data_IF_347365771613
#
_entry.id   IF_347365771613
#
_cell.length_a   1.000
_cell.length_b   1.000
_cell.length_c   1.000
_cell.angle_alpha   90.00
_cell.angle_beta   90.00
_cell.angle_gamma   90.00
#
_symmetry.space_group_name_H-M   'P 1'
#
loop_
_entity.id
_entity.type
_entity.pdbx_description
1 polymer ?
#
# COMPACT_ATOMS: atom_id res chain seq x y z
N UNK A 1 20.40 26.82 12.96
CA UNK A 1 19.29 26.63 12.06
C UNK A 1 18.49 26.05 13.48
N UNK A 2 17.20 26.77 13.48
CA UNK A 2 15.95 25.80 14.12
C UNK A 2 15.55 25.55 13.98
N UNK A 3 15.22 23.71 13.75
CA UNK A 3 14.19 22.91 13.07
C UNK A 3 13.05 22.38 14.24
N UNK A 4 12.19 22.18 13.27
CA UNK A 4 10.81 21.66 14.11
C UNK A 4 10.47 20.35 13.38
N UNK A 5 9.98 19.51 13.85
CA UNK A 5 9.45 18.13 13.35
C UNK A 5 7.83 17.87 13.67
N UNK A 6 6.70 18.12 12.76
CA UNK A 6 5.47 17.82 13.19
C UNK A 6 5.38 16.80 12.63
N UNK A 7 4.51 15.98 13.26
CA UNK A 7 3.65 14.68 12.61
C UNK A 7 2.07 14.51 12.74
N UNK A 8 1.64 16.44 13.50
CA UNK A 8 0.11 16.54 13.24
C UNK A 8 -0.14 16.67 11.50
N UNK A 9 -0.55 15.62 10.91
CA UNK A 9 -1.14 15.65 9.81
C UNK A 9 -1.08 13.82 9.70
N UNK A 10 -2.45 13.48 8.50
CA UNK A 10 -3.01 12.72 7.97
C UNK A 10 -1.30 11.49 7.70
N UNK A 11 -1.70 10.38 8.56
CA UNK A 11 -0.20 9.67 8.06
C UNK A 11 1.02 9.97 9.12
N UNK A 12 0.70 10.64 9.90
CA UNK A 12 2.18 11.50 10.31
C UNK A 12 2.20 10.13 12.07
N UNK A 13 4.08 9.88 11.06
CA UNK A 13 4.41 9.09 12.85
C UNK A 13 6.28 9.45 12.56
N UNK A 14 6.58 10.14 14.14
CA UNK A 14 7.90 9.83 14.20
C UNK A 14 8.05 10.11 15.68
N UNK A 15 8.96 9.05 16.44
CA UNK A 15 8.89 9.18 17.99
C UNK A 15 10.97 9.67 18.00
N UNK A 16 10.97 10.11 19.90
CA UNK A 16 12.55 10.23 19.74
C UNK A 16 13.07 11.12 19.13
N UNK A 17 12.27 12.01 18.80
CA UNK A 17 12.93 12.90 17.75
C UNK A 17 14.17 13.58 18.36
N UNK A 18 15.51 13.89 17.88
CA UNK A 18 16.34 14.18 18.24
C UNK A 18 16.88 15.21 17.11
N UNK A 19 17.20 16.80 17.51
CA UNK A 19 18.20 17.16 16.39
C UNK A 19 19.66 17.25 16.69
N UNK A 20 20.67 16.83 15.62
CA UNK A 20 21.99 16.94 15.98
C UNK A 20 22.61 17.66 14.93
N UNK A 21 24.09 18.03 15.69
CA UNK A 21 24.58 18.81 14.24
C UNK A 21 26.10 18.02 13.75
N UNK A 22 26.00 17.22 13.07
CA UNK A 22 26.84 16.20 12.45
C UNK A 22 27.98 17.10 11.59
N UNK A 23 29.05 17.92 11.98
CA UNK A 23 29.56 19.20 11.38
C UNK A 23 28.55 20.52 10.74
N UNK A 24 28.67 20.67 9.54
CA UNK A 24 28.16 21.63 9.51
C UNK A 24 26.29 21.26 8.65
N UNK A 25 26.25 19.52 8.79
CA UNK A 25 24.97 19.30 8.40
C UNK A 25 23.98 18.73 9.20
N UNK A 26 23.35 19.30 9.39
CA UNK A 26 21.91 19.32 10.61
C UNK A 26 21.30 17.19 10.25
N UNK A 27 21.37 17.27 11.57
CA UNK A 27 20.64 15.60 11.46
C UNK A 27 19.57 15.47 12.33
N UNK A 28 18.43 14.82 11.93
CA UNK A 28 16.95 14.34 12.13
C UNK A 28 17.57 12.90 13.03
N UNK A 29 17.58 12.87 14.02
CA UNK A 29 17.08 11.41 14.35
C UNK A 29 15.69 11.16 15.24
N UNK A 30 15.34 9.73 14.32
CA UNK A 30 13.90 9.83 15.06
C UNK A 30 13.89 8.14 15.19
N UNK A 31 12.72 7.75 15.29
CA UNK A 31 12.38 6.22 15.26
C UNK A 31 10.58 6.22 14.92
N UNK A 32 10.17 5.04 14.08
CA UNK A 32 8.98 5.14 13.80
C UNK A 32 8.49 4.40 15.03
N UNK A 33 7.02 5.10 15.37
CA UNK A 33 5.84 4.71 16.69
C UNK A 33 5.07 3.87 16.49
N UNK A 34 5.71 2.18 16.84
CA UNK A 34 4.57 1.26 16.36
C UNK A 34 3.16 1.44 16.91
N UNK A 35 2.90 2.33 17.53
CA UNK A 35 1.34 2.86 18.13
C UNK A 35 0.28 1.06 17.75
N UNK A 36 0.99 0.23 18.49
CA UNK A 36 -0.10 -0.78 18.87
C UNK A 36 0.43 -1.93 18.12
N UNK A 37 1.31 -1.30 16.65
CA UNK A 37 1.62 -2.78 16.21
C UNK A 37 3.39 -3.21 16.82
N UNK A 38 3.53 -4.23 16.26
CA UNK A 38 4.81 -5.34 16.16
C UNK A 38 5.49 -4.71 15.31
N UNK A 39 5.43 -4.12 14.04
CA UNK A 39 6.16 -3.42 12.84
C UNK A 39 5.96 -2.38 13.26
N UNK A 40 7.33 -1.92 13.50
CA UNK A 40 7.77 0.15 13.28
C UNK A 40 7.86 0.39 12.52
N UNK A 41 7.54 0.22 10.88
CA UNK A 41 8.04 0.75 9.55
C UNK A 41 7.81 2.20 8.99
N UNK A 42 6.71 2.02 9.47
CA UNK A 42 5.76 3.28 8.73
C UNK A 42 6.30 4.74 9.58
N UNK A 43 7.10 5.69 9.02
CA UNK A 43 7.40 6.90 9.42
C UNK A 43 7.30 7.93 8.24
N UNK A 44 6.04 8.85 9.12
CA UNK A 44 5.97 10.06 8.08
C UNK A 44 6.14 11.36 8.86
N UNK A 45 6.89 13.32 8.46
CA UNK A 45 6.62 13.72 9.11
C UNK A 45 6.97 15.00 8.04
N UNK A 46 7.04 16.13 8.63
CA UNK A 46 7.42 17.39 8.19
C UNK A 46 8.34 18.13 8.70
N UNK A 47 9.91 18.51 8.41
CA UNK A 47 10.81 19.50 8.69
C UNK A 47 9.80 21.17 8.20
N UNK A 48 10.47 21.71 9.68
CA UNK A 48 10.28 22.81 9.39
C UNK A 48 11.57 24.06 10.18
N UNK A 49 11.89 24.90 8.82
CA UNK A 49 12.93 25.57 9.76
C UNK A 49 12.26 26.86 9.94
N UNK A 50 13.06 27.30 11.46
CA UNK A 50 12.39 28.32 12.04
C UNK A 50 13.09 29.59 11.97
N UNK A 51 13.94 29.29 11.10
CA UNK A 51 14.54 30.70 10.60
C UNK A 51 15.50 30.63 9.73
N UNK A 52 14.76 31.04 8.48
CA UNK A 52 15.70 31.18 7.10
C UNK A 52 17.23 31.28 7.47
N UNK A 53 17.81 30.36 6.74
CA UNK A 53 19.31 30.32 7.32
C UNK A 53 20.32 30.44 6.01
N UNK A 54 21.09 31.68 5.57
CA UNK A 54 21.67 32.00 4.73
C UNK A 54 22.27 30.89 3.91
N UNK A 55 22.39 29.70 3.85
CA UNK A 55 22.35 28.87 3.26
C UNK A 55 20.95 27.71 2.97
N UNK A 56 20.07 28.46 2.11
CA UNK A 56 19.58 28.24 1.66
C UNK A 56 19.98 26.83 0.10
N UNK A 57 20.03 25.41 0.54
CA UNK A 57 20.27 24.91 -0.89
C UNK A 57 21.46 23.90 0.18
N UNK A 58 21.42 23.79 1.47
CA UNK A 58 22.46 22.73 2.05
C UNK A 58 21.73 21.00 2.61
N UNK A 59 22.43 20.61 2.69
CA UNK A 59 22.63 18.90 2.87
C UNK A 59 21.54 18.70 3.85
N UNK A 60 20.58 17.26 4.01
CA UNK A 60 19.97 17.45 5.48
C UNK A 60 20.73 16.03 5.58
N UNK A 61 20.62 15.29 7.17
CA UNK A 61 20.24 13.58 7.33
C UNK A 61 19.26 13.35 8.14
N UNK A 62 18.03 12.42 7.98
CA UNK A 62 17.24 11.57 8.44
C UNK A 62 17.69 10.39 8.27
N UNK A 63 17.93 10.29 9.90
CA UNK A 63 18.96 9.11 10.52
C UNK A 63 17.15 8.23 11.64
N UNK A 64 17.29 6.89 11.31
CA UNK A 64 16.08 6.16 11.38
C UNK A 64 16.97 5.19 12.61
N UNK A 65 16.35 5.09 14.03
CA UNK A 65 16.38 4.24 14.86
C UNK A 65 15.80 3.19 14.96
N UNK A 66 16.35 2.28 15.82
CA UNK A 66 15.73 0.68 15.87
C UNK A 66 15.49 -0.24 14.81
N UNK A 67 16.55 -0.01 14.13
CA UNK A 67 16.33 -1.58 12.93
C UNK A 67 16.30 -2.67 12.96
N UNK A 68 16.47 -3.20 14.44
CA UNK A 68 16.03 -4.38 15.28
C UNK A 68 14.78 -4.85 14.92
N UNK A 69 13.88 -3.73 14.72
CA UNK A 69 12.38 -3.70 14.82
C UNK A 69 11.82 -4.14 13.30
N UNK A 70 13.26 -4.27 11.98
CA UNK A 70 13.08 -4.45 10.77
C UNK A 70 13.46 -5.76 10.37
N UNK A 71 14.11 -5.98 11.19
CA UNK A 71 14.77 -7.54 10.94
C UNK A 71 16.49 -7.51 10.46
N UNK A 72 16.71 -7.95 9.67
CA UNK A 72 18.34 -7.80 9.34
C UNK A 72 18.54 -6.06 9.18
N UNK A 73 19.52 -5.27 9.94
CA UNK A 73 19.96 -4.36 9.86
C UNK A 73 20.08 -4.45 8.39
N UNK A 74 21.31 -5.44 8.16
CA UNK A 74 21.54 -4.22 6.57
C UNK A 74 20.58 -4.57 5.48
N UNK A 75 19.13 -5.10 5.11
CA UNK A 75 18.56 -4.88 4.70
C UNK A 75 18.01 -3.41 4.48
N UNK A 76 17.91 -2.48 5.66
CA UNK A 76 17.65 -1.30 5.84
C UNK A 76 17.94 -0.47 4.86
N UNK A 77 19.47 -0.94 4.52
CA UNK A 77 20.35 -0.04 3.09
C UNK A 77 19.61 -0.15 1.47
N UNK A 78 18.36 -1.32 1.71
CA UNK A 78 17.42 -1.33 0.76
C UNK A 78 16.55 -0.68 0.35
N UNK A 79 15.95 0.13 1.75
CA UNK A 79 14.98 1.14 1.99
C UNK A 79 15.35 2.36 1.92
N UNK A 80 14.71 3.03 0.28
CA UNK A 80 14.94 4.19 -0.05
C UNK A 80 13.40 4.96 0.16
N UNK A 81 13.78 5.93 1.00
CA UNK A 81 12.54 6.75 2.30
C UNK A 81 12.44 7.89 0.94
N UNK A 82 11.46 8.85 0.63
CA UNK A 82 10.96 9.76 -0.19
C UNK A 82 11.00 10.80 0.76
N UNK A 83 11.08 12.07 0.21
CA UNK A 83 11.12 13.28 0.33
C UNK A 83 10.38 14.26 -0.20
N UNK A 84 10.00 15.94 -0.11
CA UNK A 84 9.07 16.47 -0.27
C UNK A 84 9.29 17.61 -0.29
N UNK A 85 10.10 18.60 -0.48
CA UNK A 85 10.32 20.25 -0.34
C UNK A 85 9.21 20.81 -0.93
N UNK A 86 8.85 21.79 -0.25
CA UNK A 86 8.00 22.82 -0.25
C UNK A 86 7.38 23.61 -1.64
N UNK A 87 6.99 23.29 -2.31
CA UNK A 87 6.45 23.85 -3.89
C UNK A 87 6.87 22.41 -4.59
N UNK A 88 7.69 21.58 -4.22
CA UNK A 88 8.42 20.47 -4.99
C UNK A 88 7.51 19.29 -5.46
N UNK A 89 7.65 18.10 -6.48
CA UNK A 89 7.55 16.83 -6.18
C UNK A 89 7.93 16.02 -5.24
N UNK A 90 7.56 14.72 -5.28
CA UNK A 90 8.44 13.76 -4.37
C UNK A 90 9.71 13.24 -4.88
N UNK A 91 11.05 13.28 -4.08
CA UNK A 91 11.76 12.36 -4.37
C UNK A 91 12.18 11.43 -3.47
N UNK A 92 12.93 10.44 -4.31
CA UNK A 92 13.36 9.26 -3.64
C UNK A 92 14.84 9.44 -2.90
N UNK A 93 15.17 9.09 -1.65
CA UNK A 93 16.68 9.14 -1.19
C UNK A 93 17.00 8.25 -1.91
N UNK A 94 18.74 8.57 -1.85
CA UNK A 94 19.60 7.48 -2.24
C UNK A 94 19.89 6.53 -1.32
N UNK A 95 20.67 5.23 -1.56
CA UNK A 95 20.90 4.19 -0.19
C UNK A 95 20.81 5.30 0.93
N UNK A 96 20.68 4.70 2.10
CA UNK A 96 21.68 4.56 3.43
C UNK A 96 22.53 3.91 3.66
N UNK A 97 23.35 4.59 4.84
CA UNK A 97 24.60 4.37 5.36
C UNK A 97 24.04 3.86 6.82
N UNK A 98 24.89 2.37 6.87
CA UNK A 98 24.28 1.79 8.44
C UNK A 98 25.35 2.41 9.37
N UNK A 99 24.45 3.01 10.53
CA UNK A 99 25.74 3.89 11.65
C UNK A 99 25.06 2.84 12.94
N UNK A 100 26.16 2.56 13.90
CA UNK A 100 25.93 1.88 15.37
C UNK A 100 25.98 3.20 16.01
N UNK A 101 24.99 3.12 16.75
CA UNK A 101 24.40 3.96 17.83
C UNK A 101 25.53 3.72 19.43
N UNK A 102 25.56 4.59 19.87
CA UNK A 102 26.36 4.61 21.68
C UNK A 102 25.93 3.32 22.17
N UNK A 103 24.67 2.69 22.46
CA UNK A 103 24.02 1.75 22.88
C UNK A 103 24.19 0.49 22.10
N UNK A 104 25.07 0.10 20.81
CA UNK A 104 25.12 -1.19 20.43
C UNK A 104 23.92 -1.29 19.46
N UNK A 105 22.72 -0.81 18.40
CA UNK A 105 21.54 -0.98 18.27
C UNK A 105 22.33 -0.38 16.75
N UNK A 106 21.85 -0.60 15.95
CA UNK A 106 21.89 -0.53 14.59
C UNK A 106 20.54 0.77 13.97
N UNK A 107 21.73 1.83 13.34
CA UNK A 107 20.47 3.03 12.32
C UNK A 107 20.72 2.53 11.32
N UNK A 108 20.00 3.50 10.48
CA UNK A 108 20.35 3.77 8.91
C UNK A 108 20.20 5.77 8.76
N UNK A 109 20.86 5.83 8.09
CA UNK A 109 20.61 7.50 7.71
C UNK A 109 20.78 7.69 6.49
N UNK A 110 20.12 8.55 5.62
CA UNK A 110 20.01 9.12 4.42
C UNK A 110 20.47 10.43 4.64
N UNK A 111 20.85 11.02 3.25
CA UNK A 111 21.08 12.21 3.12
C UNK A 111 20.50 12.75 2.03
N UNK A 112 19.21 13.73 2.42
CA UNK A 112 18.38 14.44 1.74
C UNK A 112 19.06 16.06 1.05
N UNK A 113 19.16 15.78 -0.36
CA UNK A 113 20.35 16.84 -1.32
C UNK A 113 18.78 17.77 -1.29
N UNK A 114 19.09 19.28 -0.77
CA UNK A 114 18.47 20.04 -1.47
C UNK A 114 17.05 20.57 -0.39
N UNK A 115 16.82 20.32 0.54
CA UNK A 115 15.56 20.39 1.61
C UNK A 115 15.59 21.98 1.31
N UNK A 116 13.72 21.99 1.23
CA UNK A 116 13.26 23.60 1.36
C UNK A 116 13.05 23.91 2.90
N UNK A 117 12.92 24.90 3.74
CA UNK A 117 12.40 25.50 4.64
C UNK A 117 11.44 24.19 5.39
N UNK A 118 10.46 24.18 4.39
CA UNK A 118 9.03 23.25 4.48
C UNK A 118 9.71 21.87 3.79
N UNK A 119 9.87 20.69 4.43
CA UNK A 119 10.67 19.57 3.69
C UNK A 119 9.61 18.42 4.27
N UNK A 120 8.40 17.57 4.14
CA UNK A 120 8.36 16.22 4.07
C UNK A 120 8.95 15.27 3.83
N UNK A 121 8.70 14.21 4.66
CA UNK A 121 9.76 12.92 4.91
C UNK A 121 8.52 11.83 5.20
N UNK A 122 8.64 10.18 4.16
CA UNK A 122 7.68 9.59 4.48
C UNK A 122 9.22 7.96 4.20
N UNK A 123 8.39 7.05 4.76
CA UNK A 123 9.22 5.62 4.04
C UNK A 123 8.49 5.35 2.93
N UNK A 124 7.61 5.70 2.35
CA UNK A 124 7.68 5.71 1.09
C UNK A 124 6.57 6.72 0.63
N UNK A 125 5.81 6.85 -0.52
CA UNK A 125 5.13 7.74 -1.32
C UNK A 125 3.97 8.12 -0.55
N UNK A 126 3.61 9.38 0.65
CA UNK A 126 2.68 9.00 0.78
C UNK A 126 0.99 8.62 0.28
N UNK A 127 -0.07 8.20 -0.20
CA UNK A 127 -1.10 8.02 -0.17
C UNK A 127 -2.96 8.09 0.47
N UNK A 128 -3.26 9.51 0.44
CA UNK A 128 -4.47 9.29 1.19
C UNK A 128 -5.66 9.81 1.01
N UNK A 129 -6.71 10.48 1.34
CA UNK A 129 -7.98 10.86 0.91
C UNK A 129 -7.78 12.05 -0.32
N UNK A 130 -6.73 12.73 -0.44
CA UNK A 130 -6.49 13.93 -1.17
C UNK A 130 -6.24 13.57 -2.20
N UNK A 131 -5.17 12.40 -2.57
CA UNK A 131 -5.33 11.72 -3.93
C UNK A 131 -6.38 10.83 -4.38
N UNK A 132 -7.18 10.03 -3.36
CA UNK A 132 -8.56 9.42 -3.64
C UNK A 132 -9.23 10.40 -4.72
N UNK A 133 -9.63 11.79 -4.05
CA UNK A 133 -10.31 12.78 -4.19
C UNK A 133 -9.65 13.73 -5.76
N UNK A 134 -8.20 13.81 -5.92
CA UNK A 134 -7.69 14.02 -7.04
C UNK A 134 -7.83 12.79 -8.30
N UNK A 135 -8.20 11.61 -7.95
CA UNK A 135 -8.32 10.61 -8.68
C UNK A 135 -9.55 10.54 -9.20
N UNK A 136 -10.71 10.66 -8.16
CA UNK A 136 -12.02 10.86 -8.62
C UNK A 136 -12.70 11.80 -9.50
N UNK A 137 -11.81 13.25 -9.05
CA UNK A 137 -12.32 14.10 -10.22
C UNK A 137 -11.81 13.92 -11.57
N UNK A 138 -10.41 13.22 -11.82
CA UNK A 138 -10.09 12.82 -13.01
C UNK A 138 -10.67 11.58 -13.47
N UNK A 139 -11.64 10.56 -13.05
CA UNK A 139 -12.23 9.78 -13.53
C UNK A 139 -13.80 10.47 -14.09
N UNK A 140 -14.13 11.51 -14.48
CA UNK A 140 -14.64 12.73 -15.10
C UNK A 140 -16.54 11.76 -14.74
N UNK A 141 -16.75 10.97 -13.42
CA UNK A 141 -17.60 10.66 -13.52
C UNK A 141 -18.06 9.24 -13.70
N UNK A 142 -16.93 8.65 -14.17
CA UNK A 142 -17.05 6.79 -14.55
C UNK A 142 -16.80 6.39 -13.10
N UNK A 143 -15.99 6.84 -12.25
CA UNK A 143 -16.33 6.10 -11.00
C UNK A 143 -17.87 6.69 -10.31
N UNK A 144 -18.68 6.27 -9.21
CA UNK A 144 -19.13 6.61 -8.66
C UNK A 144 -18.76 6.11 -7.02
N UNK A 145 -18.87 6.94 -5.87
CA UNK A 145 -18.38 6.45 -4.30
C UNK A 145 -19.68 6.48 -3.59
N UNK A 146 -19.40 5.08 -3.00
CA UNK A 146 -21.25 4.96 -2.16
C UNK A 146 -19.97 5.02 -0.69
N UNK A 147 -20.71 5.55 0.71
CA UNK A 147 -20.32 4.82 1.94
C UNK A 147 -20.97 3.88 2.03
N UNK A 148 -20.38 2.70 2.26
CA UNK A 148 -20.93 1.34 2.49
C UNK A 148 -20.81 1.20 4.06
N UNK A 149 -20.49 2.12 4.93
CA UNK A 149 -20.25 1.92 6.28
C UNK A 149 -19.24 2.49 7.05
N UNK A 150 -19.16 2.64 8.11
CA UNK A 150 -18.14 3.40 9.30
C UNK A 150 -17.12 2.45 9.71
N UNK A 151 -15.85 2.73 9.78
CA UNK A 151 -14.61 2.14 10.65
C UNK A 151 -15.03 2.49 11.90
N UNK A 152 -14.27 1.80 13.14
CA UNK A 152 -14.48 1.96 14.58
C UNK A 152 -14.53 3.58 15.23
N UNK A 153 -13.63 3.90 14.82
CA UNK A 153 -13.54 5.47 14.95
C UNK A 153 -14.46 6.35 14.00
N UNK A 154 -15.42 5.74 13.63
CA UNK A 154 -15.74 6.48 12.67
C UNK A 154 -15.72 7.27 11.35
N UNK A 155 -14.65 6.55 10.59
CA UNK A 155 -14.44 7.03 9.37
C UNK A 155 -15.26 6.38 8.62
N UNK A 156 -15.54 7.41 7.35
CA UNK A 156 -15.89 6.87 5.93
C UNK A 156 -15.70 5.24 5.59
N UNK A 157 -16.82 4.32 5.57
CA UNK A 157 -15.71 3.02 4.19
C UNK A 157 -16.44 3.45 3.24
N UNK A 158 -15.73 3.77 2.46
CA UNK A 158 -16.03 3.97 0.75
C UNK A 158 -15.95 2.89 -0.41
N UNK A 159 -16.83 2.41 -1.12
CA UNK A 159 -16.75 1.97 -2.15
C UNK A 159 -17.24 2.54 -3.49
N UNK A 160 -15.88 2.43 -4.43
CA UNK A 160 -15.86 3.01 -5.65
C UNK A 160 -16.83 2.07 -7.00
N UNK A 161 -17.49 2.00 -7.42
CA UNK A 161 -18.02 1.71 -8.61
C UNK A 161 -18.41 2.24 -9.84
N UNK A 162 -17.66 1.53 -10.90
CA UNK A 162 -18.61 1.64 -12.34
C UNK A 162 -19.58 1.49 -12.86
N UNK A 163 -20.37 0.76 -12.58
CA UNK A 163 -21.80 -0.24 -12.87
C UNK A 163 -22.22 -0.79 -11.41
N UNK A 164 -23.34 -0.82 -10.75
CA UNK A 164 -24.10 -0.97 -10.01
C UNK A 164 -24.73 -2.63 -10.21
N UNK A 165 -24.67 -2.73 -11.84
CA UNK A 165 -25.45 -4.05 -11.69
C UNK A 165 -26.86 -4.50 -11.30
N UNK A 166 -27.49 -5.67 -11.79
CA UNK A 166 -28.66 -5.54 -11.15
C UNK A 166 -28.61 -7.18 -10.54
N UNK A 167 -29.39 -7.58 -9.70
CA UNK A 167 -29.79 -8.49 -9.14
C UNK A 167 -29.60 -9.61 -10.40
N UNK A 168 -29.30 -10.74 -9.91
CA UNK A 168 -28.89 -11.89 -11.03
C UNK A 168 -28.51 -11.32 -12.46
N UNK A 169 -27.93 -10.43 -12.52
CA UNK A 169 -26.87 -9.79 -13.41
C UNK A 169 -25.60 -10.94 -13.95
N UNK A 170 -25.61 -10.30 -15.30
CA UNK A 170 -24.30 -11.44 -16.54
C UNK A 170 -22.94 -10.69 -16.10
N UNK A 171 -22.76 -9.50 -16.14
CA UNK A 171 -21.78 -9.16 -16.17
C UNK A 171 -20.40 -9.81 -15.09
N UNK A 172 -19.45 -9.97 -16.09
CA UNK A 172 -18.53 -10.41 -15.05
C UNK A 172 -17.96 -9.28 -14.29
N UNK A 173 -18.19 -10.02 -12.96
CA UNK A 173 -17.54 -8.70 -11.94
C UNK A 173 -16.25 -9.30 -11.12
N UNK A 174 -15.67 -7.85 -10.85
CA UNK A 174 -14.66 -7.53 -10.22
C UNK A 174 -14.48 -7.15 -8.76
N UNK A 175 -13.78 -7.44 -7.86
CA UNK A 175 -13.85 -6.45 -6.45
C UNK A 175 -12.48 -6.61 -6.13
N UNK A 176 -12.10 -5.64 -6.09
CA UNK A 176 -10.76 -4.79 -6.27
C UNK A 176 -10.51 -3.98 -4.10
N UNK A 177 -9.55 -4.55 -3.65
CA UNK A 177 -9.17 -4.01 -2.27
C UNK A 177 -7.76 -3.69 -2.38
N UNK A 178 -7.61 -2.51 -1.42
CA UNK A 178 -6.20 -2.32 -0.97
C UNK A 178 -5.90 -1.18 -0.21
N UNK A 179 -5.22 -1.09 1.19
CA UNK A 179 -4.54 -0.38 2.20
C UNK A 179 -5.36 -0.93 3.19
N UNK A 180 -5.51 -2.48 3.62
CA UNK A 180 -6.01 -3.38 4.47
C UNK A 180 -4.43 -3.02 5.69
N UNK A 181 -3.53 -2.68 5.13
CA UNK A 181 -2.10 -2.37 5.77
C UNK A 181 -1.87 -0.96 5.67
N UNK A 182 -2.39 0.30 6.46
CA UNK A 182 -2.23 1.17 6.13
C UNK A 182 -1.06 1.70 5.76
N UNK A 183 0.18 1.51 5.68
CA UNK A 183 1.47 1.63 5.07
C UNK A 183 2.08 1.07 4.31
N UNK A 184 0.68 0.30 3.81
CA UNK A 184 0.96 -0.19 2.05
C UNK A 184 0.85 0.57 1.06
N UNK A 185 1.29 1.80 0.67
CA UNK A 185 1.18 2.61 -0.02
C UNK A 185 1.40 2.24 -1.63
N UNK A 186 2.32 1.56 -1.68
CA UNK A 186 2.76 0.63 -3.06
C UNK A 186 1.28 0.07 -4.01
N UNK A 187 0.47 -0.93 -3.10
CA UNK A 187 -1.06 -0.95 -3.61
C UNK A 187 -2.05 0.22 -4.07
N UNK A 188 -1.54 1.22 -3.49
CA UNK A 188 -2.57 2.13 -3.56
C UNK A 188 -2.30 2.88 -4.98
N UNK A 189 -1.23 3.49 -5.02
CA UNK A 189 -0.94 4.13 -6.26
C UNK A 189 -0.68 2.48 -7.71
N UNK A 190 -0.60 1.66 -7.50
CA UNK A 190 -1.03 0.55 -8.02
C UNK A 190 -2.53 0.40 -8.77
N UNK A 191 -3.50 0.23 -7.41
CA UNK A 191 -4.71 0.67 -7.83
C UNK A 191 -5.29 2.08 -8.48
N UNK A 192 -4.19 3.26 -8.22
CA UNK A 192 -4.71 3.89 -9.03
C UNK A 192 -4.80 4.31 -10.14
N UNK A 193 -2.80 3.30 -10.72
CA UNK A 193 -3.37 2.96 -11.87
C UNK A 193 -4.07 2.28 -12.58
N UNK A 194 -4.53 1.11 -11.74
CA UNK A 194 -5.66 0.31 -12.77
C UNK A 194 -7.11 0.89 -12.60
N UNK A 195 -7.39 2.02 -11.87
CA UNK A 195 -8.80 2.49 -12.00
C UNK A 195 -8.30 3.49 -13.39
N UNK A 196 -7.33 4.83 -13.20
CA UNK A 196 -7.35 5.26 -14.35
C UNK A 196 -7.26 5.02 -15.93
N UNK A 197 -6.67 3.49 -15.71
CA UNK A 197 -6.52 3.32 -17.01
C UNK A 197 -7.88 2.51 -17.61
N UNK A 198 -8.48 1.86 -16.38
CA UNK A 198 -10.50 1.40 -16.65
C UNK A 198 -11.46 2.85 -16.76
N UNK A 199 -11.19 4.31 -16.22
CA UNK A 199 -11.64 5.28 -16.38
C UNK A 199 -11.70 5.74 -17.85
N UNK A 200 -10.57 5.04 -18.67
CA UNK A 200 -10.57 5.60 -20.30
C UNK A 200 -10.53 4.85 -21.23
N UNK A 201 -11.18 3.71 -20.49
CA UNK A 201 -11.80 2.53 -21.78
C UNK A 201 -13.41 3.31 -22.41
N UNK A 202 -13.67 2.72 -23.41
CA UNK A 202 -15.08 3.30 -24.33
C UNK A 202 -15.45 1.71 -24.28
N UNK A 203 -15.13 0.69 -23.91
CA UNK A 203 -16.11 -0.72 -23.32
C UNK A 203 -15.83 -0.76 -22.05
N UNK A 204 -16.64 -1.13 -21.10
CA UNK A 204 -16.51 -1.74 -20.25
C UNK A 204 -17.03 -3.01 -19.89
N UNK A 205 -16.06 -4.14 -19.89
CA UNK A 205 -16.86 -5.70 -19.88
C UNK A 205 -16.92 -6.43 -18.57
N UNK A 206 -16.18 -5.56 -17.88
CA UNK A 206 -16.51 -5.60 -16.39
C UNK A 206 -17.46 -4.50 -15.43
N UNK A 207 -18.14 -5.31 -13.97
CA UNK A 207 -18.80 -4.38 -12.90
C UNK A 207 -17.49 -4.54 -11.97
N UNK A 208 -17.06 -3.12 -11.72
CA UNK A 208 -15.49 -3.02 -11.29
C UNK A 208 -16.25 -2.32 -9.58
N UNK A 209 -16.65 -3.13 -8.64
CA UNK A 209 -16.31 -2.41 -7.16
C UNK A 209 -14.85 -2.33 -6.87
N UNK A 210 -14.93 -1.26 -5.79
CA UNK A 210 -13.48 -1.30 -5.18
C UNK A 210 -13.17 -0.35 -3.49
N UNK A 211 -12.93 -1.13 -3.08
CA UNK A 211 -12.50 -0.80 -1.75
C UNK A 211 -10.80 0.40 -1.85
N UNK A 212 -10.65 1.70 -2.18
CA UNK A 212 -9.28 1.85 -2.37
C UNK A 212 -9.02 2.48 -0.80
N UNK A 213 -9.14 2.18 0.02
CA UNK A 213 -8.66 2.24 1.40
C UNK A 213 -9.34 1.26 2.95
N UNK A 214 -8.83 0.27 2.81
CA UNK A 214 -9.62 -0.44 3.43
C UNK A 214 -9.57 -0.41 5.33
N UNK A 215 -8.44 0.27 5.58
CA UNK A 215 -8.46 0.82 7.23
C UNK A 215 -8.05 2.23 6.82
N UNK A 216 -9.31 2.68 7.45
CA UNK A 216 -8.83 4.43 7.47
C UNK A 216 -8.79 4.89 8.84
N UNK A 217 -8.60 4.03 9.42
CA UNK A 217 -8.41 4.46 11.06
C UNK A 217 -6.71 4.61 11.27
N UNK A 218 -6.32 3.33 10.41
CA UNK A 218 -4.95 2.72 10.98
C UNK A 218 -3.96 4.20 9.68
N UNK A 219 -4.33 4.62 8.71
CA UNK A 219 -4.21 5.34 8.53
C UNK A 219 -4.13 6.81 8.70
N UNK A 220 -5.23 7.39 9.75
CA UNK A 220 -4.93 8.36 10.49
C UNK A 220 -4.61 8.22 11.39
N UNK A 221 -4.10 7.23 12.30
CA UNK A 221 -3.03 7.09 13.16
C UNK A 221 -1.63 7.01 12.97
N UNK A 222 -1.62 7.34 11.85
CA UNK A 222 -0.02 6.94 10.93
C UNK A 222 0.96 5.53 11.24
N UNK A 223 0.06 4.44 11.47
CA UNK A 223 0.70 3.20 11.83
C UNK A 223 0.83 2.58 10.59
N UNK A 224 2.00 1.67 10.31
CA UNK A 224 2.13 0.85 9.29
C UNK A 224 0.74 -0.11 8.97
N UNK A 225 -0.17 -0.51 10.39
CA UNK A 225 -1.23 -1.32 9.93
C UNK A 225 -0.83 -2.81 10.18
N UNK A 226 0.45 -3.70 9.62
CA UNK A 226 0.72 -4.60 9.64
C UNK A 226 0.75 -5.41 11.42
N UNK A 227 0.11 -6.70 11.29
CA UNK A 227 0.51 -6.98 13.17
C UNK A 227 -0.45 -6.22 14.19
N UNK A 228 -1.55 -5.67 13.70
CA UNK A 228 -1.67 -4.87 14.61
C UNK A 228 -2.58 -5.30 16.06
N UNK A 229 -2.71 -4.80 17.43
CA UNK A 229 -3.33 -5.34 18.03
C UNK A 229 -5.01 -4.69 18.20
N UNK A 230 -6.09 -5.50 18.29
CA UNK A 230 -6.21 -7.31 18.36
C UNK A 230 -6.12 -7.63 17.07
N UNK A 231 -6.10 -7.51 15.64
CA UNK A 231 -5.54 -7.66 14.52
C UNK A 231 -5.97 -6.43 13.32
N UNK A 232 -4.74 -6.94 12.43
CA UNK A 232 -5.06 -5.87 11.87
C UNK A 232 -6.29 -6.37 9.96
N UNK A 233 -6.14 -5.64 9.39
CA UNK A 233 -7.39 -5.91 8.44
C UNK A 233 -7.49 -7.01 7.94
N UNK A 234 -6.29 -7.63 7.10
CA UNK A 234 -5.75 -8.06 6.55
C UNK A 234 -6.07 -9.51 7.02
N UNK A 235 -5.58 -9.69 8.19
CA UNK A 235 -6.15 -10.79 8.96
C UNK A 235 -7.60 -11.11 9.42
N UNK A 236 -8.58 -9.73 9.43
CA UNK A 236 -9.78 -10.27 9.83
C UNK A 236 -11.13 -10.98 9.53
N UNK A 237 -10.87 -11.85 8.07
CA UNK A 237 -11.95 -12.05 7.00
C UNK A 237 -11.92 -13.57 7.46
N UNK A 238 -12.09 -13.83 8.59
CA UNK A 238 -12.73 -14.93 9.03
C UNK A 238 -14.47 -14.97 9.08
N UNK A 239 -14.86 -15.57 9.61
CA UNK A 239 -16.55 -16.15 10.01
C UNK A 239 -16.75 -16.63 11.29
N UNK A 240 -17.04 -15.79 12.42
CA UNK A 240 -17.21 -14.17 11.94
C UNK A 240 -16.27 -13.70 11.70
N UNK A 241 -15.98 -12.79 11.41
CA UNK A 241 -15.22 -11.44 10.86
C UNK A 241 -14.32 -10.77 11.72
N UNK A 242 -13.12 -10.92 11.99
CA UNK A 242 -12.55 -10.44 13.53
C UNK A 242 -12.30 -8.74 13.47
N UNK A 243 -12.99 -7.75 12.16
CA UNK A 243 -13.19 -6.41 12.59
C UNK A 243 -14.50 -6.11 12.08
N UNK A 244 -14.48 -4.86 12.38
CA UNK A 244 -16.20 -4.32 11.75
C UNK A 244 -15.55 -4.09 10.40
N UNK A 245 -14.62 -3.35 9.97
CA UNK A 245 -14.30 -3.31 8.73
C UNK A 245 -14.58 -4.35 7.41
N UNK A 246 -14.08 -5.61 8.06
CA UNK A 246 -13.85 -6.20 7.39
C UNK A 246 -16.28 -7.10 7.35
N UNK A 247 -16.13 -7.04 8.31
CA UNK A 247 -17.50 -7.29 8.45
C UNK A 247 -18.65 -6.66 7.60
N UNK A 248 -17.92 -5.27 7.30
CA UNK A 248 -19.15 -4.14 6.05
C UNK A 248 -18.34 -4.53 5.00
N UNK A 249 -17.06 -4.85 4.62
CA UNK A 249 -17.04 -5.26 3.26
C UNK A 249 -17.45 -6.46 2.60
N UNK A 250 -17.04 -7.97 3.63
CA UNK A 250 -17.80 -9.08 3.86
C UNK A 250 -19.23 -8.84 2.92
N UNK A 251 -20.13 -8.00 3.54
CA UNK A 251 -21.62 -7.62 3.19
C UNK A 251 -21.88 -6.88 1.68
N UNK A 252 -20.90 -5.88 1.88
CA UNK A 252 -20.60 -5.53 0.55
C UNK A 252 -20.38 -6.40 -0.99
N UNK A 253 -19.79 -7.05 -0.49
CA UNK A 253 -18.79 -8.46 -1.33
C UNK A 253 -20.31 -9.70 -2.09
N UNK A 254 -21.40 -9.38 -0.53
CA UNK A 254 -22.29 -10.17 -1.05
C UNK A 254 -23.00 -10.14 -2.12
N UNK A 255 -23.07 -8.56 -1.29
CA UNK A 255 -24.25 -7.85 -2.70
C UNK A 255 -23.69 -7.42 -4.21
N UNK A 256 -22.47 -7.63 -4.07
CA UNK A 256 -21.33 -7.03 -5.70
C UNK A 256 -21.72 -8.71 -6.34
N UNK A 257 -21.06 -9.96 -5.25
CA UNK A 257 -22.22 -11.21 -5.73
C UNK A 257 -22.84 -11.45 -6.81
N UNK A 258 -24.46 -10.89 -5.87
CA UNK A 258 -25.99 -11.03 -6.04
C UNK A 258 -26.43 -10.15 -7.44
N UNK A 259 -25.07 -9.48 -7.91
CA UNK A 259 -25.79 -8.12 -9.20
C UNK A 259 -24.79 -8.87 -10.19
N UNK A 260 -23.85 -9.68 -10.38
CA UNK A 260 -22.53 -9.88 -11.20
C UNK A 260 -22.50 -11.27 -11.61
N UNK A 261 -21.93 -11.70 -12.73
CA UNK A 261 -21.50 -12.83 -12.62
C UNK A 261 -19.87 -12.71 -11.97
N UNK A 262 -19.25 -13.59 -11.18
CA UNK A 262 -18.31 -13.28 -9.98
C UNK A 262 -17.35 -13.62 -10.58
N UNK A 263 -15.96 -12.88 -11.03
CA UNK A 263 -14.66 -13.33 -11.78
C UNK A 263 -13.44 -13.18 -10.96
N UNK A 264 -13.64 -12.07 -10.33
CA UNK A 264 -11.67 -12.51 -9.42
C UNK A 264 -12.02 -11.23 -8.67
N UNK A 265 -11.50 -11.80 -7.59
CA UNK A 265 -11.02 -10.62 -6.18
C UNK A 265 -9.65 -10.41 -6.32
N UNK A 266 -9.13 -8.96 -6.12
CA UNK A 266 -7.43 -8.48 -6.00
C UNK A 266 -7.50 -7.37 -4.63
N UNK A 267 -6.13 -8.22 -3.99
CA UNK A 267 -5.71 -7.35 -3.38
C UNK A 267 -4.47 -6.89 -3.87
N UNK A 268 -4.50 -5.39 -3.32
CA UNK A 268 -3.25 -4.70 -3.66
C UNK A 268 -2.54 -4.21 -2.54
N UNK A 269 -1.14 -5.56 -2.09
CA UNK A 269 -0.07 -4.97 -1.27
C UNK A 269 1.09 -4.58 -1.56
N UNK A 270 1.46 -4.32 -0.27
CA UNK A 270 3.11 -4.05 -0.72
C UNK A 270 3.73 -5.26 -0.39
N UNK A 271 5.67 -5.84 -0.76
CA UNK A 271 6.04 -6.81 -0.69
C UNK A 271 6.70 -6.29 0.85
N UNK A 272 7.57 -7.61 1.30
CA UNK A 272 8.49 -7.26 2.20
C UNK A 272 9.34 -5.58 2.07
N UNK A 273 9.21 -5.11 3.23
CA UNK A 273 10.09 -3.52 2.64
C UNK A 273 11.32 -3.41 1.99
N UNK A 274 12.22 -4.35 2.15
CA UNK A 274 13.32 -4.40 1.40
C UNK A 274 13.29 -5.63 0.37
N UNK A 275 12.06 -6.14 0.24
CA UNK A 275 12.00 -7.04 -1.33
C UNK A 275 12.42 -6.24 -2.84
N UNK A 276 13.48 -6.58 -3.15
CA UNK A 276 13.47 -6.02 -4.56
C UNK A 276 13.25 -7.37 -5.77
N UNK A 277 12.70 -7.96 -5.90
CA UNK A 277 12.52 -9.35 -6.90
C UNK A 277 11.64 -8.65 -8.02
N UNK A 278 10.85 -8.05 -7.76
CA UNK A 278 9.88 -7.62 -8.69
C UNK A 278 8.26 -7.58 -7.63
N UNK A 279 7.03 -7.63 -8.63
CA UNK A 279 5.75 -7.83 -8.29
C UNK A 279 5.50 -9.11 -8.18
N UNK A 280 4.75 -9.63 -7.29
CA UNK A 280 4.42 -10.92 -7.34
C UNK A 280 3.16 -11.44 -6.87
N UNK A 281 2.74 -12.62 -7.03
CA UNK A 281 1.26 -12.19 -6.83
C UNK A 281 0.99 -14.08 -5.87
N UNK A 282 0.55 -13.76 -4.62
CA UNK A 282 -0.30 -14.62 -3.91
C UNK A 282 -1.30 -15.37 -4.52
N UNK A 283 -1.32 -16.83 -4.42
CA UNK A 283 -2.51 -17.58 -5.16
C UNK A 283 -3.15 -18.20 -3.55
N UNK A 284 -4.77 -18.56 -4.00
CA UNK A 284 -5.24 -19.32 -2.78
C UNK A 284 -4.57 -20.44 -2.67
N UNK A 285 -4.19 -21.17 -1.37
CA UNK A 285 -3.91 -22.53 -1.44
C UNK A 285 -4.90 -23.39 -2.17
N UNK A 286 -3.93 -24.28 -2.75
CA UNK A 286 -4.40 -25.30 -3.85
C UNK A 286 -4.95 -26.66 -2.86
N UNK A 287 -4.60 -26.75 -1.78
CA UNK A 287 -5.33 -27.75 -0.74
C UNK A 287 -6.60 -27.74 -0.27
N UNK A 288 -6.75 -26.03 0.01
CA UNK A 288 -8.04 -25.81 0.25
C UNK A 288 -8.87 -25.02 -0.35
N UNK A 289 -8.87 -24.48 -1.70
CA UNK A 289 -9.38 -24.57 -3.13
C UNK A 289 -8.88 -24.72 -4.43
N UNK A 290 -8.84 -25.51 -5.06
CA UNK A 290 -8.15 -26.19 -6.15
C UNK A 290 -8.88 -25.62 -7.18
N UNK A 291 -9.81 -25.42 -7.55
CA UNK A 291 -10.45 -24.72 -8.57
C UNK A 291 -10.03 -23.40 -8.75
N UNK A 292 -10.26 -22.80 -7.44
CA UNK A 292 -10.04 -21.56 -7.34
C UNK A 292 -8.80 -20.94 -7.76
N UNK A 293 -7.62 -22.11 -7.28
CA UNK A 293 -6.16 -21.97 -7.46
C UNK A 293 -5.86 -22.15 -8.66
N UNK A 294 -6.43 -23.04 -9.81
CA UNK A 294 -6.27 -23.02 -10.87
C UNK A 294 -6.84 -22.15 -12.00
N UNK A 295 -8.16 -21.46 -11.42
CA UNK A 295 -8.45 -20.10 -11.70
C UNK A 295 -7.84 -19.14 -11.63
N UNK A 296 -6.56 -18.59 -10.05
CA UNK A 296 -5.63 -17.80 -10.31
C UNK A 296 -4.70 -17.65 -11.05
N UNK A 297 -4.47 -19.18 -11.34
CA UNK A 297 -3.10 -19.35 -12.15
C UNK A 297 -3.53 -18.66 -13.42
N UNK A 298 -4.44 -19.12 -13.82
CA UNK A 298 -4.89 -18.27 -15.42
C UNK A 298 -4.64 -17.20 -15.50
N UNK A 299 -5.30 -16.12 -14.67
CA UNK A 299 -5.27 -14.74 -14.33
C UNK A 299 -3.63 -14.60 -14.15
N UNK A 300 -3.18 -14.94 -13.27
CA UNK A 300 -1.32 -14.46 -12.60
C UNK A 300 -1.09 -14.57 -13.92
N UNK A 301 -1.05 -15.70 -15.32
CA UNK A 301 0.08 -15.90 -16.25
C UNK A 301 -0.26 -14.75 -17.32
N UNK A 302 -1.69 -13.92 -17.20
CA UNK A 302 -1.71 -13.40 -17.95
C UNK A 302 -1.35 -11.92 -18.06
N UNK A 303 -1.03 -11.90 -16.42
CA UNK A 303 -0.50 -10.55 -15.47
C UNK A 303 0.67 -10.26 -15.70
N UNK A 304 1.20 -11.49 -15.58
CA UNK A 304 2.87 -11.82 -15.63
C UNK A 304 3.36 -11.09 -16.74
N UNK A 305 2.11 -11.53 -17.84
CA UNK A 305 2.66 -11.48 -18.89
C UNK A 305 2.40 -9.38 -19.59
N UNK A 306 1.84 -8.90 -19.21
CA UNK A 306 1.70 -7.66 -19.24
C UNK A 306 2.69 -7.14 -18.53
N UNK A 307 3.08 -7.49 -17.25
CA UNK A 307 3.68 -6.44 -15.89
C UNK A 307 5.23 -6.86 -17.24
N UNK A 308 5.69 -7.74 -17.91
CA UNK A 308 6.67 -8.04 -18.17
C UNK A 308 7.68 -8.44 -17.33
N UNK A 309 9.22 -8.57 -17.87
CA UNK A 309 10.42 -8.39 -17.19
C UNK A 309 10.65 -7.32 -16.24
N UNK A 310 10.58 -6.26 -16.98
CA UNK A 310 10.73 -5.01 -16.40
C UNK A 310 9.93 -4.77 -14.63
N UNK A 311 8.35 -5.98 -14.22
CA UNK A 311 7.99 -5.59 -12.95
C UNK A 311 7.92 -6.99 -12.53
N UNK A 312 7.52 -7.47 -13.18
CA UNK A 312 7.18 -9.04 -12.58
C UNK A 312 8.43 -9.78 -11.97
N UNK A 313 8.33 -10.40 -11.04
CA UNK A 313 9.57 -11.34 -10.46
C UNK A 313 9.87 -12.49 -11.16
N UNK A 314 10.77 -12.57 -11.15
CA UNK A 314 11.23 -14.26 -11.36
C UNK A 314 10.01 -15.46 -11.08
N UNK A 315 10.05 -15.70 -9.99
CA UNK A 315 8.90 -16.48 -9.28
C UNK A 315 7.76 -15.42 -8.91
N UNK A 316 7.40 -15.03 -9.86
CA UNK A 316 5.83 -14.40 -10.06
C UNK A 316 4.37 -15.21 -8.97
N UNK A 317 4.81 -16.53 -8.81
CA UNK A 317 3.55 -17.22 -8.16
C UNK A 317 3.83 -17.54 -7.39
N UNK A 318 3.32 -17.18 -6.06
CA UNK A 318 3.45 -18.00 -4.30
C UNK A 318 2.33 -18.27 -4.25
N UNK A 319 2.21 -19.72 -3.51
CA UNK A 319 0.95 -20.12 -2.84
C UNK A 319 0.66 -19.69 -1.29
N UNK A 320 -0.28 -19.23 -1.26
CA UNK A 320 -0.70 -18.90 0.38
C UNK A 320 -0.61 -19.92 1.05
N UNK A 321 0.55 -19.56 2.19
CA UNK A 321 0.24 -20.58 3.48
C UNK A 321 -0.69 -20.31 4.29
N UNK A 322 -1.61 -21.83 4.23
CA UNK A 322 -3.05 -21.66 5.26
C UNK A 322 -2.41 -21.43 6.62
N UNK A 323 -3.63 -20.68 7.17
CA UNK A 323 -3.06 -20.39 8.82
C UNK A 323 -4.42 -21.33 9.39
N UNK A 324 -3.40 -21.98 10.65
CA UNK A 324 -4.40 -22.58 11.00
C UNK A 324 -5.43 -22.75 11.65
N UNK A 325 -5.64 -20.85 12.34
CA UNK A 325 -6.74 -20.49 12.77
C UNK A 325 -7.64 -19.92 11.81
N UNK A 326 -9.06 -20.22 11.57
CA UNK A 326 -9.97 -19.88 10.70
C UNK A 326 -10.44 -18.49 11.40
N UNK A 327 -10.25 -17.95 12.26
CA UNK A 327 -10.45 -16.72 12.31
C UNK A 327 -9.87 -15.26 12.09
N UNK A 328 -8.25 -15.59 11.86
CA UNK A 328 -7.12 -14.83 11.04
C UNK A 328 -7.07 -15.46 9.31
N UNK A 329 -8.47 -14.82 8.69
CA UNK A 329 -8.43 -15.54 7.34
C UNK A 329 -7.99 -13.52 6.47
N UNK A 330 -7.46 -14.09 5.27
CA UNK A 330 -7.37 -12.99 4.10
C UNK A 330 -8.54 -12.76 3.66
N UNK A 331 -8.75 -11.75 2.63
CA UNK A 331 -9.52 -11.50 1.90
C UNK A 331 -9.61 -12.73 0.58
N UNK A 332 -8.29 -13.47 0.48
CA UNK A 332 -8.28 -14.61 -0.92
C UNK A 332 -8.65 -15.37 -0.30
N UNK A 333 -8.58 -15.91 0.51
CA UNK A 333 -9.03 -16.99 1.81
C UNK A 333 -10.49 -17.24 1.80
N UNK A 334 -11.19 -16.08 1.99
CA UNK A 334 -12.51 -15.34 2.15
C UNK A 334 -13.42 -15.55 0.66
N UNK A 335 -12.90 -14.92 -0.23
CA UNK A 335 -13.20 -15.01 -1.24
C UNK A 335 -13.47 -17.02 -1.93
N UNK A 336 -12.10 -17.10 -1.65
CA UNK A 336 -12.10 -18.31 -2.53
C UNK A 336 -12.81 -19.66 -1.82
N UNK A 337 -12.59 -19.48 -0.36
CA UNK A 337 -13.17 -20.80 0.38
C UNK A 337 -14.84 -20.60 0.83
N UNK A 338 -15.44 -19.40 1.32
CA UNK A 338 -16.73 -18.80 1.34
C UNK A 338 -17.27 -18.49 0.33
N UNK A 339 -17.16 -17.62 -0.69
CA UNK A 339 -17.74 -17.25 -2.13
C UNK A 339 -17.56 -18.41 -3.29
N UNK A 340 -16.52 -19.35 -3.29
CA UNK A 340 -16.53 -19.78 -3.70
C UNK A 340 -15.71 -18.92 -5.40
N UNK A 341 -15.17 -18.01 -5.32
CA UNK A 341 -14.99 -16.86 -6.59
C UNK A 341 -13.05 -16.88 -6.66
N UNK A 342 -12.90 -16.81 -7.60
CA UNK A 342 -11.46 -16.65 -7.48
C UNK A 342 -11.00 -15.27 -6.87
N UNK A 343 -9.40 -15.27 -6.45
CA UNK A 343 -9.10 -14.27 -5.92
C UNK A 343 -7.15 -14.24 -6.01
N UNK A 344 -6.68 -13.22 -5.94
CA UNK A 344 -5.02 -13.17 -6.34
C UNK A 344 -4.93 -11.71 -5.18
N UNK A 345 -3.68 -12.06 -4.91
CA UNK A 345 -3.08 -10.84 -3.64
C UNK A 345 -1.77 -10.78 -4.41
N UNK A 346 -1.76 -9.49 -4.81
CA UNK A 346 -0.54 -8.63 -5.31
C UNK A 346 0.58 -8.26 -4.60
N UNK A 347 1.96 -8.55 -4.53
CA UNK A 347 2.82 -7.82 -3.75
C UNK A 347 4.26 -7.16 -4.10
N UNK A 348 3.87 -5.96 -4.10
CA UNK A 348 4.15 -4.80 -4.76
C UNK A 348 5.59 -3.97 -3.88
N UNK A 349 6.79 -4.13 -4.45
CA UNK A 349 7.60 -3.41 -3.60
C UNK A 349 7.73 -1.92 -3.48
N UNK A 350 8.36 -1.53 -2.35
CA UNK A 350 8.21 -0.24 -1.70
C UNK A 350 9.31 0.53 -2.20
N UNK A 351 10.32 -0.03 -3.12
CA UNK A 351 11.87 0.92 -3.07
C UNK A 351 12.07 0.98 -4.34
N UNK A 352 12.29 -0.46 -4.93
CA UNK A 352 13.36 -0.89 -6.24
C UNK A 352 12.73 -2.10 -6.69
N UNK A 353 12.99 -2.26 -8.24
CA UNK A 353 13.19 -4.03 -8.60
C UNK A 353 14.40 -3.91 -9.18
N UNK A 354 15.51 -5.14 -8.85
CA UNK A 354 16.64 -4.80 -8.83
C UNK A 354 17.65 -3.49 -8.41
N UNK A 355 17.87 -3.30 -9.45
CA UNK A 355 18.45 -1.90 -9.87
C UNK A 355 17.44 -0.45 -10.02
N UNK A 356 16.41 -1.20 -10.63
CA UNK A 356 15.36 0.04 -11.06
C UNK A 356 14.51 1.34 -9.74
N UNK A 357 15.35 1.75 -9.18
CA UNK A 357 14.17 2.56 -8.08
C UNK A 357 12.77 3.17 -8.50
N UNK A 358 11.83 2.75 -8.18
CA UNK A 358 10.26 3.12 -8.36
C UNK A 358 10.01 4.22 -7.60
N UNK A 359 8.91 5.17 -8.72
CA UNK A 359 8.49 6.25 -8.04
C UNK A 359 6.49 6.16 -8.49
N UNK A 360 6.38 6.89 -8.59
CA UNK A 360 4.66 6.94 -8.33
C UNK A 360 4.26 6.65 -9.48
N UNK A 361 5.11 6.86 -10.71
CA UNK A 361 4.35 6.39 -12.45
C UNK A 361 4.61 5.29 -12.35
N UNK A 362 6.12 4.72 -11.89
CA UNK A 362 6.14 2.89 -11.76
C UNK A 362 4.74 2.10 -11.36
N UNK A 363 4.33 2.75 -9.87
CA UNK A 363 3.60 2.07 -9.16
C UNK A 363 2.50 1.94 -10.14
N UNK A 364 1.61 3.25 -10.31
CA UNK A 364 0.91 3.72 -11.66
C UNK A 364 0.62 2.42 -13.11
N UNK A 365 2.22 2.49 -13.77
CA UNK A 365 1.82 1.76 -14.66
C UNK A 365 2.03 -0.18 -14.67
N UNK A 366 2.26 -0.61 -13.52
CA UNK A 366 2.11 -1.78 -12.60
C UNK A 366 0.67 -2.16 -12.73
N UNK A 367 -0.17 -1.08 -12.17
CA UNK A 367 -1.60 -0.87 -12.00
C UNK A 367 -2.19 -1.18 -13.23
N UNK A 368 -2.05 -0.36 -14.38
CA UNK A 368 -2.11 -0.02 -15.64
C UNK A 368 -2.40 -1.47 -16.34
N UNK A 369 -0.95 -2.13 -16.36
CA UNK A 369 -0.73 -3.55 -16.84
C UNK A 369 -1.37 -4.91 -15.98
N UNK A 370 -1.94 -4.69 -14.63
CA UNK A 370 -2.80 -5.37 -14.37
C UNK A 370 -4.39 -5.36 -15.25
N UNK A 371 -4.68 -3.58 -15.10
CA UNK A 371 -6.11 -3.40 -15.79
C UNK A 371 -6.30 -4.36 -17.33
N UNK A 372 -4.57 -3.90 -17.94
CA UNK A 372 -4.53 -4.52 -19.19
C UNK A 372 -4.93 -5.85 -19.45
N UNK A 373 -4.31 -6.74 -18.35
CA UNK A 373 -4.50 -7.78 -18.48
C UNK A 373 -5.44 -8.50 -18.57
N UNK A 374 -6.72 -7.98 -17.50
CA UNK A 374 -8.23 -8.44 -17.21
C UNK A 374 -8.92 -7.74 -18.73
N UNK A 375 -8.57 -6.96 -19.47
CA UNK A 375 -9.26 -6.43 -20.39
C UNK A 375 -8.85 -7.80 -21.39
N UNK A 376 -7.91 -7.98 -21.96
CA UNK A 376 -7.49 -9.09 -22.59
C UNK A 376 -8.08 -10.92 -22.49
N UNK A 377 -8.33 -10.81 -21.07
CA UNK A 377 -8.61 -12.20 -20.57
C UNK A 377 -10.54 -11.93 -20.77
N UNK A 378 -10.87 -10.79 -20.64
CA UNK A 378 -12.24 -10.52 -20.50
C UNK A 378 -13.16 -10.36 -21.91
N UNK A 379 -12.07 -10.29 -23.29
CA UNK A 379 -12.82 -10.17 -24.72
C UNK A 379 -12.40 -11.86 -25.12
#
# INVERSE_FOLDING_TARGET
MSLQIATAMPGGNACGVKIRKNGLVPEIVCAADPKGGTEALWFSFQIRATKPDENQGGKMCVTLRHLDLWGEPVAALDVLPVYRPQGQGWYRCSGGTLVTEPDGRFAVSWLLPHPAPETEVAFCFPYGPSELKALMAKSKGYWKEDEIGRSEEGAPLVRWANDYGATGGRKSGVYLVAREQAGETPGSWALEGFLQHMARIKRDPFMIWAVPMADPDALERGVHGKSLYPLDVDRAWGTPPGRHEAWVYQRDMFRWRARCKPALGVEFHAAEPFDKRGVYCVLPAASKAPDQHRAAERWANVIRQELGPDYAADEFKQEAVALPDPAHRTMTEFFTEDMGVCALSFRIPYSRIGTKVLSQRHYREIGEAIAKALLKKGS
#
